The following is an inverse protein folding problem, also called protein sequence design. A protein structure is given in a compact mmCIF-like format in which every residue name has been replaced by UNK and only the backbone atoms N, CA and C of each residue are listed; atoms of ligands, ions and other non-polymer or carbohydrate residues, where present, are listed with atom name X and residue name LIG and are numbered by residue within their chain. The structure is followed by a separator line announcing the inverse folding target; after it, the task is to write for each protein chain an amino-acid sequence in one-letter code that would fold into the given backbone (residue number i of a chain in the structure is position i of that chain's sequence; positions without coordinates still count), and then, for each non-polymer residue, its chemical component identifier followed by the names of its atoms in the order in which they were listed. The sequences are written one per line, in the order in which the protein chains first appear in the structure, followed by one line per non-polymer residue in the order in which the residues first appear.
data_IF_173200067341
#
_entry.id   IF_173200067341
#
_cell.length_a   1.000
_cell.length_b   1.000
_cell.length_c   1.000
_cell.angle_alpha   90.00
_cell.angle_beta   90.00
_cell.angle_gamma   90.00
#
_symmetry.space_group_name_H-M   'P 1'
#
loop_
_entity.id
_entity.type
_entity.pdbx_description
1 polymer ?
#
# COMPACT_ATOMS: atom_id res chain seq x y z
N UNK A 1 13.58 -2.13 2.72
CA UNK A 1 13.44 -2.74 4.09
C UNK A 1 12.90 -4.41 3.64
N UNK A 2 13.10 -4.59 4.48
CA UNK A 2 13.55 -6.41 4.73
C UNK A 2 12.75 -6.49 6.05
N UNK A 3 11.18 -7.16 6.08
CA UNK A 3 10.55 -7.51 7.37
C UNK A 3 10.49 -9.25 7.58
N UNK A 4 10.96 -9.21 8.88
CA UNK A 4 11.24 -11.00 9.37
C UNK A 4 10.46 -12.46 8.45
N UNK A 5 9.03 -12.04 8.31
CA UNK A 5 8.44 -12.59 6.75
C UNK A 5 7.78 -11.83 6.10
N UNK A 6 6.96 -11.99 5.29
CA UNK A 6 6.30 -11.59 4.59
C UNK A 6 5.80 -12.44 3.53
N UNK A 7 4.36 -12.38 3.39
CA UNK A 7 3.21 -13.24 2.58
C UNK A 7 2.44 -12.12 2.01
N UNK A 8 2.05 -12.69 0.43
CA UNK A 8 1.24 -11.72 -0.70
C UNK A 8 0.22 -12.63 -1.40
N UNK A 9 -0.82 -12.34 -1.42
CA UNK A 9 -1.83 -12.73 -2.08
C UNK A 9 -2.33 -11.78 -3.45
N UNK A 10 -2.29 -11.61 -4.75
CA UNK A 10 -3.10 -11.61 -5.30
C UNK A 10 -4.45 -11.58 -5.97
N UNK A 11 -5.41 -11.17 -5.54
CA UNK A 11 -6.11 -10.90 -6.46
C UNK A 11 -6.91 -10.30 -7.93
N UNK A 12 -7.52 -11.00 -8.60
CA UNK A 12 -7.82 -10.40 -10.02
C UNK A 12 -9.60 -10.14 -10.22
N UNK A 13 -10.08 -9.24 -10.17
CA UNK A 13 -11.17 -8.48 -9.61
C UNK A 13 -11.46 -7.35 -11.09
N UNK A 14 -12.22 -8.66 -12.19
CA UNK A 14 -12.80 -8.34 -13.08
C UNK A 14 -11.51 -8.15 -14.56
N UNK A 15 -11.82 -8.22 -15.90
CA UNK A 15 -10.40 -8.53 -16.80
C UNK A 15 -9.38 -7.64 -16.59
N UNK A 16 -9.49 -5.81 -15.52
CA UNK A 16 -8.52 -5.65 -16.12
C UNK A 16 -8.40 -4.67 -14.92
N UNK A 17 -8.71 -5.39 -13.15
CA UNK A 17 -8.36 -4.85 -11.84
C UNK A 17 -7.79 -5.55 -10.94
N UNK A 18 -6.97 -5.39 -10.57
CA UNK A 18 -5.78 -5.93 -9.57
C UNK A 18 -5.87 -5.43 -8.22
N UNK A 19 -6.19 -6.26 -6.75
CA UNK A 19 -6.05 -5.74 -5.54
C UNK A 19 -5.13 -6.88 -5.00
N UNK A 20 -4.02 -6.38 -4.49
CA UNK A 20 -2.94 -7.41 -3.80
C UNK A 20 -3.58 -7.37 -2.11
N UNK A 21 -3.03 -8.42 -1.55
CA UNK A 21 -3.21 -7.76 -0.46
C UNK A 21 -1.72 -8.63 0.82
N UNK A 22 -0.99 -7.67 1.21
CA UNK A 22 0.33 -7.96 1.45
C UNK A 22 0.05 -7.92 3.26
N UNK A 23 0.77 -9.26 3.86
CA UNK A 23 1.02 -9.33 5.03
C UNK A 23 2.11 -9.47 6.00
N UNK A 24 2.75 -8.77 6.81
CA UNK A 24 4.30 -8.33 7.30
C UNK A 24 4.01 -8.66 8.76
N UNK A 25 4.84 -9.33 9.46
CA UNK A 25 4.92 -9.30 10.90
C UNK A 25 6.22 -9.37 11.32
N UNK A 26 6.40 -8.88 12.55
CA UNK A 26 7.58 -8.50 12.75
C UNK A 26 6.86 -7.90 14.39
N UNK A 27 8.70 -7.67 14.99
CA UNK A 27 8.17 -6.61 16.61
C UNK A 27 7.37 -5.36 16.32
N UNK A 28 6.75 -5.30 16.72
CA UNK A 28 5.70 -3.93 16.56
C UNK A 28 6.40 -2.40 16.46
N UNK A 29 7.15 -2.43 17.08
CA UNK A 29 8.39 -0.90 16.91
C UNK A 29 8.87 -0.86 15.82
N UNK A 30 9.08 -2.23 15.03
CA UNK A 30 10.07 -2.62 13.76
C UNK A 30 8.72 -2.04 12.75
N UNK A 31 7.64 -2.81 12.78
CA UNK A 31 6.98 -2.33 11.84
C UNK A 31 6.39 -1.01 11.49
N UNK A 32 5.87 -0.48 12.65
CA UNK A 32 5.84 0.92 12.75
C UNK A 32 7.07 2.00 12.50
N UNK A 33 8.40 1.56 12.60
CA UNK A 33 8.91 2.38 12.16
C UNK A 33 9.57 2.18 11.25
N UNK A 34 9.54 1.07 10.29
CA UNK A 34 9.18 0.49 9.08
C UNK A 34 8.35 1.13 8.34
N UNK A 35 6.59 1.02 8.50
CA UNK A 35 5.68 1.94 7.52
C UNK A 35 5.69 3.60 7.76
N UNK A 36 6.31 3.69 9.00
CA UNK A 36 6.47 5.59 9.11
C UNK A 36 7.62 5.51 7.64
N UNK A 37 8.82 5.22 7.28
CA UNK A 37 9.63 5.24 6.62
C UNK A 37 9.88 5.39 5.40
N UNK A 38 8.86 4.17 5.37
CA UNK A 38 7.77 3.77 3.74
C UNK A 38 7.42 4.84 3.06
N UNK A 39 6.42 5.60 4.20
CA UNK A 39 5.29 6.66 3.60
C UNK A 39 5.93 8.33 3.07
N UNK A 40 7.00 8.23 4.61
CA UNK A 40 7.80 9.49 4.05
C UNK A 40 8.53 9.23 2.83
N UNK A 41 9.46 7.94 2.81
CA UNK A 41 9.63 7.97 1.36
C UNK A 41 8.89 8.49 -0.24
N UNK A 42 7.47 7.84 0.50
CA UNK A 42 6.70 7.83 -0.98
C UNK A 42 6.38 9.57 -1.18
N UNK A 43 5.78 9.87 0.12
CA UNK A 43 5.39 10.82 -0.06
C UNK A 43 6.38 12.31 -0.30
N UNK A 44 7.22 12.33 0.28
CA UNK A 44 8.36 13.26 0.22
C UNK A 44 8.53 14.16 -1.00
N UNK A 45 8.48 12.87 -2.10
CA UNK A 45 9.16 13.31 -3.23
C UNK A 45 7.14 13.55 -4.07
N UNK A 46 6.43 14.24 -4.69
CA UNK A 46 5.16 14.11 -5.23
C UNK A 46 5.48 13.71 -6.08
N UNK A 47 6.37 13.66 -7.18
CA UNK A 47 6.65 13.19 -8.55
C UNK A 47 7.97 12.98 -8.80
N UNK A 48 8.18 11.67 -9.49
CA UNK A 48 9.53 11.21 -9.56
C UNK A 48 9.25 10.21 -10.77
N UNK A 49 10.45 9.91 -11.25
CA UNK A 49 10.74 8.93 -12.48
C UNK A 49 10.78 7.73 -12.01
N UNK A 50 10.16 6.65 -12.60
CA UNK A 50 11.07 5.23 -12.59
C UNK A 50 10.92 4.63 -13.41
N UNK A 51 11.38 3.23 -13.83
CA UNK A 51 11.40 2.32 -14.98
C UNK A 51 11.02 0.96 -14.86
N UNK A 52 9.79 0.73 -15.10
CA UNK A 52 9.05 -0.30 -15.46
C UNK A 52 9.98 -1.57 -16.67
N UNK A 53 10.69 -2.47 -16.23
CA UNK A 53 11.59 -2.88 -17.42
C UNK A 53 12.35 -1.84 -17.72
N UNK A 54 12.03 -1.46 -19.38
CA UNK A 54 12.61 -0.49 -20.06
C UNK A 54 11.79 0.21 -20.23
N UNK A 55 11.26 0.87 -19.66
CA UNK A 55 9.76 2.04 -20.39
C UNK A 55 9.75 2.79 -19.03
N UNK A 56 10.23 4.20 -19.39
CA UNK A 56 9.89 5.20 -18.06
C UNK A 56 8.77 5.52 -17.55
N UNK A 57 8.38 5.71 -16.46
CA UNK A 57 7.25 6.11 -15.93
C UNK A 57 7.23 7.26 -14.99
N UNK A 58 5.97 7.98 -15.59
CA UNK A 58 6.31 9.58 -14.45
C UNK A 58 5.27 9.04 -13.34
N UNK A 59 5.90 9.16 -12.23
CA UNK A 59 5.00 8.31 -10.77
C UNK A 59 4.48 9.75 -10.07
N UNK A 60 3.28 9.94 -9.96
CA UNK A 60 2.68 11.20 -9.17
C UNK A 60 2.51 10.28 -7.85
N UNK A 61 2.61 11.07 -6.77
CA UNK A 61 2.11 10.38 -5.20
C UNK A 61 1.44 11.20 -4.73
N UNK A 62 0.27 10.65 -3.53
CA UNK A 62 -0.72 11.98 -3.32
C UNK A 62 -1.47 11.09 -1.95
N UNK A 63 -0.53 11.87 -0.64
CA UNK A 63 -1.64 10.96 0.47
C UNK A 63 -3.37 11.25 0.71
N UNK A 64 -3.09 10.21 1.26
CA UNK A 64 -5.13 10.27 0.90
C UNK A 64 -4.98 10.11 2.86
N UNK A 65 -6.68 10.23 3.43
CA UNK A 65 -6.96 9.73 4.70
C UNK A 65 -7.43 8.82 4.88
N UNK A 66 -6.24 7.82 6.40
CA UNK A 66 -5.57 6.34 6.69
C UNK A 66 -7.06 6.25 6.66
N UNK A 67 -7.36 4.74 6.71
CA UNK A 67 -8.25 3.87 6.94
C UNK A 67 -7.88 3.34 8.83
N UNK A 68 -9.17 3.66 9.32
CA UNK A 68 -9.02 3.68 10.67
C UNK A 68 -7.93 4.67 11.34
N UNK A 69 -8.81 5.40 12.60
CA UNK A 69 -7.27 6.35 13.38
C UNK A 69 -6.63 5.67 14.46
N UNK A 70 -6.48 4.64 14.02
CA UNK A 70 -5.31 4.06 14.80
C UNK A 70 -3.77 4.76 14.55
N UNK A 71 -2.76 4.51 15.73
CA UNK A 71 -1.74 5.09 15.32
C UNK A 71 -0.49 4.64 14.75
N UNK A 72 -0.89 3.69 13.90
CA UNK A 72 0.02 3.04 12.28
C UNK A 72 -1.29 2.80 11.72
N UNK A 73 -1.74 3.96 11.01
CA UNK A 73 -2.52 3.66 9.57
C UNK A 73 -2.07 4.70 8.61
N UNK A 74 -1.94 4.35 7.47
CA UNK A 74 -1.52 5.00 6.21
C UNK A 74 -2.29 4.68 5.12
N UNK A 75 -2.44 5.85 4.18
CA UNK A 75 -3.00 5.88 2.93
C UNK A 75 -2.36 6.70 1.53
N UNK A 76 -1.91 6.38 0.70
CA UNK A 76 -1.52 7.25 -0.66
C UNK A 76 -2.06 6.61 -1.90
N UNK A 77 -2.32 7.47 -3.01
CA UNK A 77 -2.71 7.58 -4.57
C UNK A 77 -1.37 7.87 -5.25
N UNK A 78 -1.01 6.89 -5.83
CA UNK A 78 -0.01 6.64 -7.02
C UNK A 78 -0.56 6.76 -8.90
N UNK A 79 -0.31 7.95 -9.38
CA UNK A 79 -0.80 7.85 -10.45
C UNK A 79 0.35 7.63 -11.15
N UNK A 80 0.75 6.05 -11.92
CA UNK A 80 1.86 6.17 -13.01
C UNK A 80 1.38 6.62 -14.32
N UNK A 81 1.95 7.16 -15.00
CA UNK A 81 1.96 7.36 -16.24
C UNK A 81 2.75 7.03 -17.54
N UNK A 82 2.48 6.41 -18.75
CA UNK A 82 3.91 6.20 -19.52
C UNK A 82 2.79 6.25 -20.89
N UNK A 83 3.72 5.76 -21.84
CA UNK A 83 3.36 5.80 -22.64
C UNK A 83 1.99 4.94 -23.49
N UNK A 84 1.52 4.15 -22.35
CA UNK A 84 0.18 3.32 -22.47
C UNK A 84 -1.30 3.90 -22.09
N UNK A 85 -0.43 5.19 -21.48
CA UNK A 85 -1.58 6.00 -20.59
C UNK A 85 -1.28 6.06 -19.16
N UNK A 86 -2.14 6.45 -18.08
CA UNK A 86 -2.87 6.46 -17.07
C UNK A 86 -3.10 5.42 -15.98
N UNK A 87 -1.98 4.96 -15.01
CA UNK A 87 -2.66 4.01 -14.09
C UNK A 87 -2.44 4.55 -12.57
N UNK A 88 -3.87 4.66 -12.01
CA UNK A 88 -3.88 4.95 -10.72
C UNK A 88 -4.14 3.54 -9.89
N UNK A 89 -3.08 3.44 -8.73
CA UNK A 89 -3.59 2.80 -7.44
C UNK A 89 -3.77 3.73 -6.11
N UNK A 90 -3.98 2.73 -5.42
CA UNK A 90 -4.36 3.08 -4.00
C UNK A 90 -3.06 2.40 -3.57
N UNK A 91 -2.47 2.71 -2.28
CA UNK A 91 -1.85 1.88 -1.05
C UNK A 91 -2.65 2.05 0.28
N UNK A 92 -3.13 1.34 0.74
CA UNK A 92 -3.49 1.68 2.43
C UNK A 92 -2.89 0.17 3.03
N UNK A 93 -2.67 0.67 4.43
CA UNK A 93 -1.61 -0.07 5.40
C UNK A 93 -2.35 -0.17 6.71
N UNK A 94 -2.85 -0.56 7.64
CA UNK A 94 -2.87 -0.76 9.07
C UNK A 94 -2.09 -1.93 9.94
N UNK A 95 -2.03 -1.38 10.51
CA UNK A 95 -0.67 -2.17 11.81
C UNK A 95 -1.63 -2.77 13.13
N UNK A 96 -2.11 -3.80 13.60
CA UNK A 96 -2.39 -4.17 14.41
C UNK A 96 -1.15 -5.05 15.30
N UNK A 97 -1.03 -4.94 16.73
CA UNK A 97 -0.02 -5.61 17.66
C UNK A 97 1.01 -6.12 16.74
N UNK A 98 1.42 -7.68 16.25
CA UNK A 98 2.88 -7.52 15.09
C UNK A 98 2.55 -8.20 14.03
N UNK A 99 1.53 -7.42 13.55
CA UNK A 99 0.89 -7.93 11.71
C UNK A 99 0.88 -6.34 11.74
N UNK A 100 0.97 -6.04 10.20
CA UNK A 100 0.89 -5.07 9.48
C UNK A 100 0.06 -5.72 8.03
N UNK A 101 -0.98 -4.86 8.15
CA UNK A 101 -1.85 -5.54 6.23
C UNK A 101 -1.49 -4.46 5.38
N UNK A 102 -1.02 -4.48 4.62
CA UNK A 102 -1.35 -3.60 3.20
C UNK A 102 -1.77 -3.91 1.76
N UNK A 103 -2.90 -3.15 1.33
CA UNK A 103 -3.53 -3.53 0.48
C UNK A 103 -3.20 -2.77 -0.88
N UNK A 104 -2.75 -3.06 -2.11
CA UNK A 104 -2.63 -1.77 -3.45
C UNK A 104 -3.45 -2.33 -4.24
N UNK A 105 -4.01 -1.46 -4.89
CA UNK A 105 -4.81 -1.83 -5.98
C UNK A 105 -5.70 -0.91 -6.63
N UNK A 106 -6.78 -1.31 -7.17
CA UNK A 106 -7.44 -0.20 -7.88
C UNK A 106 -8.51 0.74 -6.44
N UNK A 107 -8.21 1.72 -6.40
CA UNK A 107 -8.61 2.85 -5.29
C UNK A 107 -9.89 2.26 -4.72
N UNK A 108 -11.09 1.88 -5.64
CA UNK A 108 -12.41 1.72 -5.16
C UNK A 108 -12.62 0.48 -4.36
N UNK A 109 -11.37 -0.68 -5.09
CA UNK A 109 -11.49 -2.16 -4.75
C UNK A 109 -10.76 -1.74 -3.51
N UNK A 110 -9.15 -1.12 -3.00
CA UNK A 110 -8.98 -0.84 -1.83
C UNK A 110 -9.84 -0.44 -1.06
N UNK A 111 -10.68 0.91 -0.57
CA UNK A 111 -11.25 0.74 -0.05
C UNK A 111 -12.72 0.51 0.53
N UNK A 112 -12.95 -0.22 -0.62
CA UNK A 112 -13.95 -1.67 -0.01
C UNK A 112 -13.77 -2.98 0.49
N UNK A 113 -12.39 -3.22 0.55
CA UNK A 113 -12.04 -4.24 1.23
C UNK A 113 -10.82 -3.93 2.39
N UNK A 114 -10.08 -3.17 2.73
CA UNK A 114 -9.68 -2.13 3.94
C UNK A 114 -10.37 -2.93 5.51
N UNK A 115 -11.68 -2.58 5.49
CA UNK A 115 -12.25 -3.19 6.82
C UNK A 115 -12.11 -3.97 6.62
N UNK A 116 -12.32 -5.17 5.70
CA UNK A 116 -12.06 -6.51 5.83
C UNK A 116 -11.12 -7.08 5.93
N UNK A 117 -10.09 -6.71 5.24
CA UNK A 117 -8.85 -6.99 6.17
C UNK A 117 -7.85 -6.36 7.14
N UNK A 118 -8.29 -5.84 7.60
CA UNK A 118 -8.19 -4.91 8.84
C UNK A 118 -8.68 -6.15 9.88
N UNK A 119 -10.12 -6.98 9.91
CA UNK A 119 -10.77 -7.55 10.82
C UNK A 119 -10.08 -8.66 10.59
N UNK A 120 -9.42 -9.03 9.34
CA UNK A 120 -8.45 -10.71 9.80
C UNK A 120 -7.36 -10.62 10.57
N UNK A 121 -6.76 -8.97 11.20
CA UNK A 121 -5.77 -9.15 11.89
C UNK A 121 -5.86 -9.41 12.98
N UNK A 122 -5.06 -9.74 14.15
CA UNK A 122 -5.01 -10.06 15.72
C UNK A 122 -5.88 -8.92 16.49
N UNK A 123 -6.32 -9.33 17.59
CA UNK A 123 -6.81 -8.12 18.21
C UNK A 123 -5.21 -7.45 18.73
N UNK A 124 -5.54 -6.01 18.99
CA UNK A 124 -4.39 -5.40 19.51
C UNK A 124 -3.97 -5.79 21.22
#
# INVERSE_FOLDING_TARGET
MQFAAKTSAGFTFGANSTLGEELHSDAPSKLSAGLRRLVQAQTSCPTYTMTSGSTPLTVTVRKDDAPDRGSDAYAYTTTLTGPGGSQVLKTAAVRRSNVLVMLVGAPSLVDRHIEAAIAKLPAS
#
